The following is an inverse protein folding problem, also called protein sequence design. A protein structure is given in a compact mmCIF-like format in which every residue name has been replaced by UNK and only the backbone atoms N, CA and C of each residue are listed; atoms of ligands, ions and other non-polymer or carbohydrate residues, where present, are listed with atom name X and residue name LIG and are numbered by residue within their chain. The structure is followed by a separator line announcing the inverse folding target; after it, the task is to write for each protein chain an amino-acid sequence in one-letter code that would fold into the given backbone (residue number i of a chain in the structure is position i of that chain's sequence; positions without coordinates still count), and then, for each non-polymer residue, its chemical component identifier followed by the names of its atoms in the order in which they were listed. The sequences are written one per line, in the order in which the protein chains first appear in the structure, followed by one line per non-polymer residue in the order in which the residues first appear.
data_IF_030996263178
#
_entry.id   IF_030996263178
#
_cell.length_a   1.000
_cell.length_b   1.000
_cell.length_c   1.000
_cell.angle_alpha   90.00
_cell.angle_beta   90.00
_cell.angle_gamma   90.00
#
_symmetry.space_group_name_H-M   'P 1'
#
loop_
_entity.id
_entity.type
_entity.pdbx_description
1 polymer ?
#
# COMPACT_ATOMS: atom_id res chain seq x y z
N UNK A 1 9.72 -17.31 22.45
CA UNK A 1 9.29 -16.74 21.32
C UNK A 1 9.69 -15.27 20.98
N UNK A 2 9.68 -15.60 19.75
CA UNK A 2 10.07 -13.92 19.18
C UNK A 2 9.04 -13.17 19.03
N UNK A 3 8.89 -11.81 20.08
CA UNK A 3 8.06 -11.34 19.76
C UNK A 3 7.36 -10.48 18.05
N UNK A 4 6.84 -10.51 17.52
CA UNK A 4 6.60 -10.16 16.47
C UNK A 4 6.04 -8.77 16.46
N UNK A 5 7.56 -7.84 15.78
CA UNK A 5 7.61 -6.20 16.13
C UNK A 5 6.00 -5.69 15.23
N UNK A 6 5.66 -4.74 15.99
CA UNK A 6 4.56 -4.11 15.28
C UNK A 6 5.11 -3.00 13.92
N UNK A 7 4.40 -2.61 13.39
CA UNK A 7 3.85 -2.11 12.06
C UNK A 7 3.94 -1.11 12.33
N UNK A 8 4.90 0.25 11.77
CA UNK A 8 4.63 1.53 12.18
C UNK A 8 4.45 2.43 10.69
N UNK A 9 3.36 3.49 11.39
CA UNK A 9 2.66 4.26 10.57
C UNK A 9 3.72 5.29 9.73
N UNK A 10 4.87 5.57 10.11
CA UNK A 10 5.57 6.37 9.71
C UNK A 10 6.50 5.65 8.61
N UNK A 11 6.80 4.76 8.94
CA UNK A 11 7.61 3.49 7.94
C UNK A 11 6.37 3.23 6.54
N UNK A 12 5.33 2.53 6.95
CA UNK A 12 4.03 2.98 5.78
C UNK A 12 3.96 4.13 5.17
N UNK A 13 4.06 5.23 5.58
CA UNK A 13 4.04 6.53 4.79
C UNK A 13 5.48 6.37 3.74
N UNK A 14 6.49 6.20 4.43
CA UNK A 14 7.87 6.28 3.86
C UNK A 14 8.08 5.08 2.39
N UNK A 15 7.26 4.12 2.41
CA UNK A 15 6.77 3.24 1.56
C UNK A 15 5.91 3.74 0.46
N UNK A 16 4.66 4.49 1.22
CA UNK A 16 3.86 5.14 -0.25
C UNK A 16 4.53 6.09 -0.63
N UNK A 17 5.33 7.17 -0.30
CA UNK A 17 5.68 8.34 -0.71
C UNK A 17 6.95 8.35 -1.85
N UNK A 18 7.86 6.99 -0.91
CA UNK A 18 9.36 6.61 -1.93
C UNK A 18 9.34 5.39 -2.94
N UNK A 19 8.15 4.44 -2.61
CA UNK A 19 8.39 3.29 -2.81
C UNK A 19 6.58 2.80 -3.57
N UNK A 20 5.73 3.93 -3.63
CA UNK A 20 4.28 4.19 -4.44
C UNK A 20 4.30 3.46 -5.28
N UNK A 21 5.00 3.96 -6.18
CA UNK A 21 4.57 3.09 -7.71
C UNK A 21 5.14 1.37 -8.10
N UNK A 22 6.00 0.95 -6.30
CA UNK A 22 6.27 -0.29 -6.14
C UNK A 22 5.34 -0.97 -5.47
N UNK A 23 3.77 -0.36 -4.45
CA UNK A 23 3.19 -0.53 -3.90
C UNK A 23 3.90 -1.25 -2.74
N UNK A 24 4.78 -0.73 -1.84
CA UNK A 24 5.82 -1.48 -1.17
C UNK A 24 4.96 -1.09 0.11
N UNK A 25 4.01 0.07 0.34
CA UNK A 25 3.55 0.30 2.21
C UNK A 25 2.35 -1.16 1.67
N UNK A 26 1.20 -2.01 0.50
CA UNK A 26 0.82 -2.69 0.63
C UNK A 26 1.44 -4.01 0.96
N UNK A 27 2.64 -4.50 0.17
CA UNK A 27 4.03 -5.38 0.69
C UNK A 27 3.72 -5.91 2.10
N UNK A 28 4.04 -4.31 2.52
CA UNK A 28 4.60 -3.94 3.91
C UNK A 28 3.38 -4.45 5.08
N UNK A 29 2.29 -3.73 4.73
CA UNK A 29 1.05 -4.73 5.14
C UNK A 29 0.40 -6.07 5.18
N UNK A 30 1.01 -6.65 4.43
CA UNK A 30 0.70 -7.97 4.03
C UNK A 30 -0.82 -7.85 3.43
N UNK A 31 -0.90 -6.95 2.22
CA UNK A 31 -2.13 -7.10 1.51
C UNK A 31 -1.64 -6.95 0.05
N UNK A 32 -0.92 -8.34 -0.33
CA UNK A 32 -0.65 -8.97 -1.38
C UNK A 32 -1.50 -8.98 -2.70
N UNK A 33 -2.64 -8.79 -2.88
CA UNK A 33 -3.39 -8.44 -3.99
C UNK A 33 -3.71 -7.21 -4.91
N UNK A 34 -3.98 -6.28 -3.48
CA UNK A 34 -3.84 -4.66 -3.55
C UNK A 34 -2.19 -4.38 -4.29
N UNK A 35 -1.27 -4.98 -4.12
CA UNK A 35 -0.08 -4.21 -4.21
C UNK A 35 0.08 -4.92 -5.51
N UNK A 36 -0.20 -6.03 -6.10
CA UNK A 36 -0.28 -6.79 -7.35
C UNK A 36 -0.97 -6.02 -8.31
N UNK A 37 -2.30 -5.46 -8.12
CA UNK A 37 -2.98 -5.13 -9.19
C UNK A 37 -2.41 -3.35 -8.97
N UNK A 38 -2.27 -2.83 -7.67
CA UNK A 38 -1.30 -1.67 -8.35
C UNK A 38 0.03 -1.58 -9.23
N UNK A 39 0.87 -2.78 -9.18
CA UNK A 39 1.59 -2.87 -9.87
C UNK A 39 1.50 -3.09 -11.51
N UNK A 40 0.23 -4.08 -11.49
CA UNK A 40 -0.56 -4.25 -12.61
C UNK A 40 -0.65 -2.46 -13.52
N UNK A 41 -1.90 -2.31 -12.21
CA UNK A 41 -2.16 -0.70 -12.88
C UNK A 41 -1.26 0.70 -13.46
N UNK A 42 0.22 0.89 -12.49
CA UNK A 42 1.19 1.40 -12.65
C UNK A 42 1.97 0.39 -13.85
N UNK A 43 2.69 0.16 -14.03
CA UNK A 43 3.42 -0.22 -14.78
C UNK A 43 2.62 -0.75 -16.26
N UNK A 44 1.67 -1.76 -16.18
CA UNK A 44 0.35 -1.62 -17.34
C UNK A 44 0.16 -0.02 -18.07
N UNK A 45 -0.35 0.67 -16.82
CA UNK A 45 -0.47 2.15 -17.04
C UNK A 45 0.72 2.70 -18.08
N UNK A 46 1.51 3.04 -17.61
CA UNK A 46 3.07 3.41 -18.66
C UNK A 46 3.20 2.95 -19.72
N UNK A 47 3.21 1.54 -19.65
CA UNK A 47 3.11 0.73 -20.92
C UNK A 47 1.92 0.89 -21.97
N UNK A 48 0.48 0.66 -21.71
CA UNK A 48 -0.47 1.51 -22.54
C UNK A 48 -0.44 2.52 -22.47
N UNK A 49 0.01 3.68 -22.19
CA UNK A 49 0.04 5.26 -22.50
C UNK A 49 0.81 5.27 -23.83
N UNK A 50 0.96 4.82 -24.82
CA UNK A 50 1.56 4.75 -25.98
C UNK A 50 0.05 4.97 -26.92
N UNK A 51 -0.64 4.24 -26.71
CA UNK A 51 -2.33 4.29 -27.14
C UNK A 51 -3.50 4.95 -26.20
N UNK A 52 -2.90 5.72 -25.74
CA UNK A 52 -4.03 6.38 -24.47
C UNK A 52 -4.25 5.81 -23.30
N UNK A 53 -4.80 4.37 -23.50
CA UNK A 53 -5.30 3.78 -22.54
C UNK A 53 -4.66 3.63 -21.05
N UNK A 54 -3.62 4.12 -20.75
CA UNK A 54 -2.43 3.92 -19.94
C UNK A 54 -2.80 5.48 -19.17
N UNK A 55 -3.07 6.11 -19.41
CA UNK A 55 -3.68 7.64 -18.60
C UNK A 55 -4.81 7.11 -17.98
N UNK A 56 -6.29 6.46 -18.56
CA UNK A 56 -7.18 5.62 -17.31
C UNK A 56 -6.60 5.12 -16.01
N UNK A 57 -5.97 4.33 -16.63
CA UNK A 57 -5.16 3.43 -15.46
C UNK A 57 -4.63 3.93 -14.16
N UNK A 58 -3.48 4.87 -15.27
CA UNK A 58 -2.78 6.00 -14.31
C UNK A 58 -3.32 7.13 -13.37
N UNK A 59 -4.42 7.41 -14.27
CA UNK A 59 -5.49 8.26 -13.17
C UNK A 59 -6.03 7.07 -12.07
N UNK A 60 -6.53 6.38 -12.18
CA UNK A 60 -7.11 5.23 -11.40
C UNK A 60 -6.08 4.65 -9.95
N UNK A 61 -4.69 4.42 -10.40
CA UNK A 61 -3.41 4.74 -9.55
C UNK A 61 -3.99 6.17 -8.61
N UNK A 62 -3.55 7.04 -9.33
CA UNK A 62 -3.59 8.74 -8.61
C UNK A 62 -4.72 8.83 -7.40
N UNK A 63 -5.86 8.08 -7.89
CA UNK A 63 -7.09 8.28 -7.01
C UNK A 63 -6.57 7.28 -6.04
N UNK A 64 -6.54 6.05 -6.12
CA UNK A 64 -6.22 5.09 -5.02
C UNK A 64 -4.99 5.72 -4.46
N UNK A 65 -3.92 6.63 -4.49
CA UNK A 65 -2.86 6.72 -3.92
C UNK A 65 -3.45 8.23 -2.59
N UNK A 66 -3.99 8.56 -3.04
CA UNK A 66 -4.58 9.34 -2.47
C UNK A 66 -5.26 8.89 -0.96
N UNK A 67 -6.20 7.89 -1.63
CA UNK A 67 -7.09 7.44 -0.94
C UNK A 67 -5.67 6.54 0.44
N UNK A 68 -5.25 6.18 -0.21
CA UNK A 68 -4.33 5.45 0.88
C UNK A 68 -3.59 6.50 1.96
N UNK A 69 -3.25 7.46 1.39
CA UNK A 69 -3.01 8.64 2.13
C UNK A 69 -3.23 8.74 3.36
N UNK A 70 -4.74 8.66 2.84
CA UNK A 70 -5.72 8.61 4.43
C UNK A 70 -5.88 7.82 4.81
N UNK A 71 -6.25 6.53 4.47
CA UNK A 71 -6.77 5.43 4.74
C UNK A 71 -5.72 4.83 6.06
N UNK A 72 -4.29 4.73 5.71
CA UNK A 72 -3.11 4.35 5.73
C UNK A 72 -2.90 3.51 7.51
N UNK A 73 -2.91 4.95 7.88
CA UNK A 73 -2.76 4.59 9.84
C UNK A 73 -4.11 3.88 10.49
N UNK A 74 -4.98 3.48 9.63
CA UNK A 74 -6.34 2.43 9.81
C UNK A 74 -5.94 0.97 9.67
N UNK A 75 -5.02 1.10 8.56
CA UNK A 75 -4.70 -0.15 7.69
C UNK A 75 -3.31 -0.51 8.22
N UNK A 76 -2.33 0.28 8.70
CA UNK A 76 -1.30 -0.41 9.68
C UNK A 76 -2.10 -0.91 11.01
N UNK A 77 -3.29 -0.10 11.95
CA UNK A 77 -3.87 -0.76 12.87
C UNK A 77 -4.20 -2.28 12.40
N UNK A 78 -4.80 -1.82 11.10
CA UNK A 78 -5.68 -3.90 10.99
C UNK A 78 -4.61 -4.75 10.61
N UNK A 79 -3.27 -4.67 10.58
CA UNK A 79 -2.39 -5.31 9.78
C UNK A 79 -1.95 -6.08 11.27
N UNK A 80 -1.40 -5.20 12.15
CA UNK A 80 -1.02 -5.19 13.99
C UNK A 80 -2.07 -5.95 14.26
N UNK A 81 -3.81 -5.61 13.77
CA UNK A 81 -4.51 -6.56 14.88
C UNK A 81 -4.45 -7.78 14.52
N UNK A 82 -4.01 -8.30 12.89
CA UNK A 82 -4.35 -9.37 12.13
C UNK A 82 -3.32 -9.86 12.68
N UNK A 83 -1.89 -9.68 12.76
CA UNK A 83 -0.98 -10.13 13.17
C UNK A 83 -0.62 -10.58 14.93
N UNK A 84 -1.93 -10.21 15.77
CA UNK A 84 -2.07 -10.29 17.26
C UNK A 84 -1.21 -9.73 17.72
N UNK A 85 -0.77 -8.65 17.31
CA UNK A 85 -0.20 -7.53 17.94
C UNK A 85 -1.02 -7.04 18.91
N UNK A 86 -1.13 -7.12 20.25
CA UNK A 86 -2.41 -6.62 21.05
C UNK A 86 -1.72 -5.19 21.03
N UNK A 87 -2.27 -4.40 21.25
CA UNK A 87 -2.11 -2.51 21.86
C UNK A 87 -2.17 -3.04 23.40
N UNK A 88 -0.81 -2.88 24.11
CA UNK A 88 -0.23 -3.08 25.32
C UNK A 88 -1.26 -2.75 26.54
N UNK A 89 -2.03 -2.62 26.42
CA UNK A 89 -3.09 -1.56 27.45
C UNK A 89 -5.06 -2.63 27.97
N UNK A 90 -4.49 -3.75 27.40
CA UNK A 90 -5.78 -4.93 27.79
C UNK A 90 -4.84 -6.01 28.65
#
# INVERSE_FOLDING_TARGET
MSAIPSKSVGAAYAFLLLLGGFAAHHFYLRRWAEAWILLALWWGGWLLTGIGVGFVMLFAVFVWWIYDLVALPNLVAQANRRAGIQPAYL
#
